data_IF_708344769908
#
_entry.id   IF_708344769908
#
_cell.length_a   1.000
_cell.length_b   1.000
_cell.length_c   1.000
_cell.angle_alpha   90.00
_cell.angle_beta   90.00
_cell.angle_gamma   90.00
#
_symmetry.space_group_name_H-M   'P 1'
#
loop_
_entity.id
_entity.type
_entity.pdbx_description
1 polymer ?
#
# COMPACT_ATOMS: atom_id res chain seq x y z
N UNK A 1 -19.29 23.20 -22.54
CA UNK A 1 -17.82 22.23 -22.12
C UNK A 1 -18.45 20.85 -21.40
N UNK A 2 -18.17 20.15 -21.74
CA UNK A 2 -18.35 18.65 -21.51
C UNK A 2 -18.16 18.50 -20.09
N UNK A 3 -19.34 18.16 -19.29
CA UNK A 3 -18.68 18.07 -17.94
C UNK A 3 -18.02 16.56 -17.28
N UNK A 4 -16.98 16.85 -16.77
CA UNK A 4 -15.84 15.73 -16.48
C UNK A 4 -16.68 15.01 -15.47
N UNK A 5 -17.32 13.95 -15.64
CA UNK A 5 -17.67 12.70 -15.14
C UNK A 5 -16.97 12.49 -13.86
N UNK A 6 -17.27 12.50 -12.36
CA UNK A 6 -16.83 12.03 -11.00
C UNK A 6 -15.88 10.92 -11.25
N UNK A 7 -16.12 9.74 -12.86
CA UNK A 7 -15.25 8.57 -12.96
C UNK A 7 -14.58 9.11 -13.82
N UNK A 8 -14.73 9.84 -14.31
CA UNK A 8 -13.40 10.33 -15.74
C UNK A 8 -12.31 11.04 -14.89
N UNK A 9 -12.58 11.78 -13.97
CA UNK A 9 -11.77 12.34 -12.82
C UNK A 9 -10.77 11.47 -12.16
N UNK A 10 -12.02 10.45 -11.33
CA UNK A 10 -10.67 9.32 -10.87
C UNK A 10 -10.36 8.93 -11.70
N UNK A 11 -10.50 8.28 -12.95
CA UNK A 11 -9.61 7.66 -13.90
C UNK A 11 -8.36 8.33 -14.41
N UNK A 12 -8.18 10.15 -14.64
CA UNK A 12 -7.45 11.07 -14.88
C UNK A 12 -6.23 10.88 -13.34
N UNK A 13 -6.76 11.00 -12.46
CA UNK A 13 -6.22 10.66 -11.53
C UNK A 13 -5.11 9.92 -10.74
N UNK A 14 -5.67 8.64 -11.48
CA UNK A 14 -5.01 7.50 -11.45
C UNK A 14 -3.82 7.16 -12.03
N UNK A 15 -4.29 7.73 -13.26
CA UNK A 15 -3.43 7.36 -14.24
C UNK A 15 -2.01 8.72 -13.97
N UNK A 16 -2.57 10.02 -13.40
CA UNK A 16 -1.90 10.81 -13.40
C UNK A 16 -0.83 10.72 -12.34
N UNK A 17 -1.18 9.79 -10.87
CA UNK A 17 -0.09 9.42 -9.99
C UNK A 17 0.81 7.80 -10.58
N UNK A 18 -0.22 7.01 -11.54
CA UNK A 18 0.49 6.25 -12.40
C UNK A 18 1.86 6.45 -12.97
N UNK A 19 1.68 7.87 -13.96
CA UNK A 19 2.49 7.78 -14.72
C UNK A 19 3.52 8.90 -14.07
N UNK A 20 3.34 9.53 -12.83
CA UNK A 20 4.38 10.48 -11.72
C UNK A 20 5.43 9.30 -11.86
N UNK A 21 5.08 8.19 -11.23
CA UNK A 21 5.90 7.43 -10.40
C UNK A 21 6.28 6.14 -11.18
N UNK A 22 5.97 6.17 -12.63
CA UNK A 22 6.54 4.90 -13.58
C UNK A 22 7.42 5.47 -14.32
N UNK A 23 7.77 6.66 -14.38
CA UNK A 23 8.75 7.78 -15.21
C UNK A 23 10.38 7.56 -14.45
N UNK A 24 10.60 7.27 -13.45
CA UNK A 24 11.81 7.08 -12.44
C UNK A 24 13.09 6.19 -13.26
N UNK A 25 12.35 5.26 -13.46
CA UNK A 25 13.48 4.35 -14.63
C UNK A 25 13.46 3.63 -15.60
N UNK A 26 12.44 4.50 -15.91
CA UNK A 26 12.46 4.97 -18.00
C UNK A 26 11.16 4.05 -18.85
N UNK A 27 10.70 2.91 -17.58
CA UNK A 27 9.57 2.55 -18.46
C UNK A 27 8.61 2.88 -18.32
N UNK A 28 7.66 4.05 -18.94
CA UNK A 28 6.72 4.82 -18.48
C UNK A 28 4.90 4.20 -18.19
N UNK A 29 5.37 2.77 -18.74
CA UNK A 29 3.94 1.97 -19.35
C UNK A 29 3.75 1.03 -18.33
N UNK A 30 4.62 0.88 -17.13
CA UNK A 30 5.21 -0.05 -15.51
C UNK A 30 5.84 0.18 -14.73
N UNK A 31 5.29 0.36 -13.61
CA UNK A 31 5.89 0.30 -12.58
C UNK A 31 6.96 -0.62 -11.86
N UNK A 32 8.16 -0.31 -11.55
CA UNK A 32 9.20 -1.41 -11.33
C UNK A 32 8.59 -1.41 -9.91
N UNK A 33 8.91 -2.47 -8.86
CA UNK A 33 8.98 -3.04 -7.68
C UNK A 33 9.51 -1.90 -6.86
N UNK A 34 9.92 -1.18 -7.11
CA UNK A 34 10.73 0.44 -6.32
C UNK A 34 9.54 0.88 -6.10
N UNK A 35 9.52 1.61 -7.75
CA UNK A 35 8.35 2.41 -8.03
C UNK A 35 7.27 2.28 -7.81
N UNK A 36 6.45 1.03 -7.12
CA UNK A 36 5.04 0.78 -7.04
C UNK A 36 5.17 0.66 -5.37
N UNK A 37 6.14 0.64 -4.72
CA UNK A 37 6.58 0.74 -3.24
C UNK A 37 6.67 2.02 -2.85
N UNK A 38 7.10 2.72 -3.34
CA UNK A 38 6.97 4.46 -3.37
C UNK A 38 5.91 5.32 -3.68
N UNK A 39 4.96 4.55 -4.57
CA UNK A 39 3.33 4.93 -4.77
C UNK A 39 2.53 4.61 -3.63
N UNK A 40 3.04 3.22 -2.92
CA UNK A 40 2.36 2.87 -1.87
C UNK A 40 2.18 3.73 -0.25
N UNK A 41 3.75 4.17 -0.73
CA UNK A 41 4.42 4.84 0.56
C UNK A 41 3.56 6.21 0.63
N UNK A 42 4.04 6.85 0.16
CA UNK A 42 3.36 8.25 -0.68
C UNK A 42 1.56 8.70 -0.81
N UNK A 43 1.13 7.40 -1.22
CA UNK A 43 -0.31 7.75 -2.01
C UNK A 43 -1.22 7.28 -1.26
N UNK A 44 -0.91 6.01 -0.36
CA UNK A 44 -1.33 5.30 0.31
C UNK A 44 -1.24 5.87 1.56
N UNK A 45 -1.63 6.65 2.56
CA UNK A 45 -1.15 6.62 3.92
C UNK A 45 -1.45 5.70 4.82
N UNK A 46 -0.90 4.37 5.06
CA UNK A 46 -1.39 3.69 5.95
C UNK A 46 -1.93 4.31 7.02
N UNK A 47 -2.62 3.25 7.98
CA UNK A 47 -3.48 3.50 9.11
C UNK A 47 -2.98 3.22 9.81
N UNK A 48 -1.97 4.11 10.30
CA UNK A 48 -1.47 4.57 11.88
C UNK A 48 -0.94 3.25 12.60
N UNK A 49 -0.94 2.12 11.63
CA UNK A 49 -0.09 0.79 12.86
C UNK A 49 1.06 0.28 11.95
N UNK A 50 2.31 -0.01 12.39
CA UNK A 50 2.98 -0.71 11.79
C UNK A 50 3.07 -1.73 11.46
N UNK A 51 1.86 -2.47 12.15
CA UNK A 51 1.49 -3.89 12.06
C UNK A 51 1.05 -4.15 10.45
N UNK A 52 0.38 -3.15 9.89
CA UNK A 52 0.07 -3.76 8.53
C UNK A 52 1.00 -2.93 7.12
N UNK A 53 2.04 -3.66 7.11
CA UNK A 53 2.73 -3.11 5.72
C UNK A 53 1.49 -3.33 4.48
N UNK A 54 1.31 -1.91 3.81
CA UNK A 54 0.36 -2.47 2.90
C UNK A 54 1.14 -3.07 1.71
N UNK A 55 2.03 -3.86 1.59
CA UNK A 55 2.28 -5.30 1.17
C UNK A 55 1.58 -6.71 1.39
N UNK A 56 1.79 -6.34 2.68
CA UNK A 56 0.55 -7.56 3.63
C UNK A 56 -0.63 -7.51 3.49
N UNK A 57 -0.88 -6.26 3.63
CA UNK A 57 -2.73 -5.97 2.90
C UNK A 57 -3.29 -6.51 1.67
N UNK A 58 -2.27 -5.80 0.39
CA UNK A 58 -2.41 -6.47 -0.61
C UNK A 58 -2.78 -7.78 -0.96
N UNK A 59 -1.49 -8.39 -0.18
CA UNK A 59 -1.21 -9.81 -0.80
C UNK A 59 -2.72 -10.77 0.52
N UNK A 60 -3.18 -10.29 1.39
CA UNK A 60 -4.51 -10.95 2.47
C UNK A 60 -5.52 -10.34 1.43
N UNK A 61 -5.69 -9.11 0.43
CA UNK A 61 -6.74 -9.08 -0.23
C UNK A 61 -6.89 -9.74 -1.16
N UNK A 62 -5.80 -9.63 -2.19
CA UNK A 62 -5.38 -10.79 -3.47
C UNK A 62 -5.83 -12.57 -3.38
N UNK A 63 -4.98 -13.12 -2.04
CA UNK A 63 -5.13 -14.06 -2.04
C UNK A 63 -6.02 -14.52 -0.53
N UNK A 64 -6.53 -13.74 0.11
CA UNK A 64 -7.47 -14.26 0.49
C UNK A 64 -6.80 -15.11 2.08
N UNK A 65 -5.57 -14.65 2.64
CA UNK A 65 -4.82 -15.43 3.55
C UNK A 65 -5.00 -13.93 4.70
N UNK A 66 -5.38 -14.30 5.85
CA UNK A 66 -5.34 -13.68 7.21
C UNK A 66 -3.90 -13.50 7.44
N UNK A 67 -3.55 -11.90 8.15
CA UNK A 67 -2.28 -12.07 8.71
C UNK A 67 -1.96 -12.95 9.56
N UNK A 68 -0.99 -13.62 10.02
CA UNK A 68 -0.83 -14.55 11.03
C UNK A 68 -0.40 -13.61 12.17
N UNK A 69 -1.09 -13.88 13.15
CA UNK A 69 -0.88 -13.30 14.33
C UNK A 69 0.80 -13.81 15.03
N UNK A 70 1.17 -13.27 15.07
CA UNK A 70 2.61 -13.57 15.96
C UNK A 70 2.14 -12.90 17.86
N UNK A 71 1.83 -14.71 18.24
CA UNK A 71 1.87 -14.42 19.23
C UNK A 71 2.89 -14.12 19.74
N UNK A 72 2.91 -13.24 20.31
CA UNK A 72 3.82 -12.42 21.82
C UNK A 72 3.67 -13.40 22.69
N UNK A 73 4.31 -14.66 22.91
CA UNK A 73 4.47 -15.64 24.24
C UNK A 73 5.52 -14.32 25.01
N UNK A 74 5.03 -13.58 26.09
CA UNK A 74 5.33 -12.63 26.72
C UNK A 74 5.67 -13.94 27.99
N UNK A 75 7.12 -14.49 27.86
CA UNK A 75 7.38 -15.29 28.79
C UNK A 75 7.47 -14.71 30.20
N UNK A 76 7.31 -15.61 31.25
CA UNK A 76 6.65 -15.15 32.70
C UNK A 76 8.27 -14.18 33.17
N UNK A 77 6.99 -12.86 34.20
CA UNK A 77 8.01 -12.11 35.43
C UNK A 77 7.24 -12.41 36.44
N UNK A 78 6.70 -13.25 37.28
CA UNK A 78 6.59 -13.84 38.49
C UNK A 78 7.41 -14.16 39.55
N UNK A 79 7.95 -12.61 40.18
CA UNK A 79 8.39 -12.58 41.19
C UNK A 79 8.31 -11.80 41.91
N UNK A 80 7.15 -10.74 42.68
CA UNK A 80 7.01 -10.16 43.68
C UNK A 80 7.73 -10.76 45.31
N UNK A 81 8.09 -9.90 46.18
CA UNK A 81 8.60 -9.99 46.87
C UNK A 81 8.17 -10.46 48.26
#
# INVERSE_FOLDING_TARGET
MEETTPFQLATLLLVSTFKKYAEAEGKKDTLTKAEFRTLLDNEMPSPGNVLYNPLNFLHSALWGEEPRKVHRDDEGSGSEQ
#
